data_IF_350695979745
#
_entry.id   IF_350695979745
#
_cell.length_a   1.000
_cell.length_b   1.000
_cell.length_c   1.000
_cell.angle_alpha   90.00
_cell.angle_beta   90.00
_cell.angle_gamma   90.00
#
_symmetry.space_group_name_H-M   'P 1'
#
loop_
_entity.id
_entity.type
_entity.pdbx_description
1 polymer ?
#
# COMPACT_ATOMS: atom_id res chain seq x y z
N UNK A 1 24.49 44.24 46.17
CA UNK A 1 24.90 42.83 46.15
C UNK A 1 23.58 41.71 45.88
N UNK A 2 23.31 41.70 44.52
CA UNK A 2 22.30 40.79 44.07
C UNK A 2 22.69 39.77 42.33
N UNK A 3 23.22 39.55 43.05
CA UNK A 3 23.89 38.16 42.42
C UNK A 3 24.02 36.80 42.68
N UNK A 4 22.79 36.23 43.35
CA UNK A 4 23.28 34.38 43.69
C UNK A 4 22.25 33.90 43.26
N UNK A 5 20.86 33.97 43.44
CA UNK A 5 19.59 33.31 43.41
C UNK A 5 19.13 32.91 42.09
N UNK A 6 20.13 33.46 40.61
CA UNK A 6 19.40 32.55 39.61
C UNK A 6 19.97 31.17 39.30
N UNK A 7 20.83 31.32 39.60
CA UNK A 7 22.23 30.08 38.82
C UNK A 7 21.52 28.12 40.04
N UNK A 8 21.11 28.87 40.92
CA UNK A 8 20.49 27.50 41.44
C UNK A 8 19.09 27.09 41.09
N UNK A 9 18.68 28.03 40.36
CA UNK A 9 17.29 27.84 39.86
C UNK A 9 17.66 27.12 38.70
N UNK A 10 18.24 27.21 37.88
CA UNK A 10 18.68 26.69 36.31
C UNK A 10 19.31 25.31 36.80
N UNK A 11 19.53 25.58 37.87
CA UNK A 11 20.38 23.69 37.98
C UNK A 11 18.93 22.90 39.19
N UNK A 12 18.00 23.67 39.62
CA UNK A 12 16.92 22.95 39.74
C UNK A 12 15.96 22.43 38.35
N UNK A 13 16.08 23.20 37.73
CA UNK A 13 15.05 22.92 36.56
C UNK A 13 15.83 22.07 35.46
N UNK A 14 17.23 22.47 35.44
CA UNK A 14 17.68 21.63 34.64
C UNK A 14 18.08 20.09 35.01
N UNK A 15 17.86 19.65 35.98
CA UNK A 15 18.29 18.66 36.59
C UNK A 15 16.45 17.78 36.85
N UNK A 16 15.56 18.63 36.96
CA UNK A 16 13.83 17.91 36.91
C UNK A 16 13.97 17.65 35.39
N UNK A 17 14.50 18.21 34.28
CA UNK A 17 14.27 18.19 32.63
C UNK A 17 14.73 16.91 32.70
N UNK A 18 15.81 16.72 33.04
CA UNK A 18 16.54 15.80 32.67
C UNK A 18 15.96 14.22 33.73
N UNK A 19 15.61 14.52 34.57
CA UNK A 19 14.60 12.94 35.45
C UNK A 19 13.71 13.56 34.17
N UNK A 20 12.77 14.06 33.98
CA UNK A 20 11.45 13.75 33.16
C UNK A 20 12.43 13.39 32.18
N UNK A 21 13.06 13.69 31.38
CA UNK A 21 13.58 13.23 29.90
C UNK A 21 13.72 11.57 29.87
N UNK A 22 14.12 10.92 31.31
CA UNK A 22 14.96 9.94 31.59
C UNK A 22 13.55 9.32 31.80
N UNK A 23 12.36 9.71 32.63
CA UNK A 23 11.22 8.85 33.40
C UNK A 23 10.57 8.47 32.08
N UNK A 24 10.18 9.84 31.25
CA UNK A 24 9.63 9.07 29.47
C UNK A 24 10.64 8.54 29.01
N UNK A 25 11.15 8.49 28.62
CA UNK A 25 12.50 7.23 28.03
C UNK A 25 12.57 5.91 28.37
N UNK A 26 12.58 5.83 30.04
CA UNK A 26 12.54 4.55 30.41
C UNK A 26 10.92 3.66 30.95
N UNK A 27 10.49 4.36 31.24
CA UNK A 27 9.20 3.72 31.60
C UNK A 27 7.78 4.48 30.70
N UNK A 28 8.21 4.11 29.53
CA UNK A 28 7.23 4.06 28.18
C UNK A 28 5.45 4.22 28.67
N UNK A 29 4.64 4.78 28.77
CA UNK A 29 3.28 5.60 28.55
C UNK A 29 3.18 5.73 29.67
N UNK A 30 2.68 7.30 30.07
CA UNK A 30 2.06 7.59 31.34
C UNK A 30 0.93 8.00 30.04
N UNK A 31 -0.43 7.48 30.48
CA UNK A 31 -1.30 7.42 29.68
C UNK A 31 -2.33 8.87 30.60
N UNK A 32 -1.91 10.00 30.04
CA UNK A 32 -2.98 11.31 30.28
C UNK A 32 -3.89 11.57 29.89
N UNK A 33 -4.82 10.31 29.90
CA UNK A 33 -6.36 10.36 29.68
C UNK A 33 -6.87 11.22 30.94
N UNK A 34 -7.01 12.47 30.67
CA UNK A 34 -7.78 13.08 31.59
C UNK A 34 -9.10 12.99 31.13
N UNK A 35 -10.60 12.47 32.29
CA UNK A 35 -11.79 12.18 31.68
C UNK A 35 -12.17 13.15 31.95
N UNK A 36 -12.51 13.44 30.79
CA UNK A 36 -13.42 14.68 30.29
C UNK A 36 -13.40 15.58 28.82
N UNK A 37 -12.19 15.71 28.55
CA UNK A 37 -12.33 16.69 27.09
C UNK A 37 -12.19 15.92 25.42
N UNK A 38 -12.26 14.74 25.63
CA UNK A 38 -11.96 13.86 24.26
C UNK A 38 -13.24 13.41 24.07
N UNK A 39 -14.38 13.26 23.07
CA UNK A 39 -14.95 12.62 22.34
C UNK A 39 -14.67 11.41 22.63
N UNK A 40 -15.05 10.39 23.15
CA UNK A 40 -14.99 8.98 23.35
C UNK A 40 -14.63 8.48 22.06
N UNK A 41 -13.72 8.18 21.83
CA UNK A 41 -13.88 6.70 20.24
C UNK A 41 -14.72 5.92 20.79
N UNK A 42 -15.87 6.20 20.62
CA UNK A 42 -16.66 5.07 20.15
C UNK A 42 -16.05 4.49 19.02
N UNK A 43 -15.60 2.84 19.77
CA UNK A 43 -15.45 1.94 18.57
C UNK A 43 -16.96 1.78 18.52
N UNK A 44 -17.52 2.71 16.99
CA UNK A 44 -18.05 2.02 16.04
C UNK A 44 -17.64 0.74 15.95
N UNK A 45 -18.72 -0.20 16.57
CA UNK A 45 -19.12 -1.46 15.51
C UNK A 45 -19.17 -1.08 13.53
N UNK A 46 -17.92 -1.34 13.33
CA UNK A 46 -18.15 -0.49 11.73
C UNK A 46 -19.14 -2.19 11.30
N UNK A 47 -20.40 -1.63 11.27
CA UNK A 47 -21.30 -2.80 10.52
C UNK A 47 -20.26 -3.53 9.26
N UNK A 48 -19.98 -4.86 9.13
CA UNK A 48 -18.98 -5.29 7.89
C UNK A 48 -19.77 -5.04 7.26
N UNK A 49 -20.21 -3.94 6.14
CA UNK A 49 -21.12 -4.12 5.57
C UNK A 49 -20.71 -2.55 4.75
N UNK A 50 -20.15 -1.57 5.37
CA UNK A 50 -19.71 -0.62 4.51
C UNK A 50 -18.97 -0.34 3.75
N UNK A 51 -19.44 0.13 2.71
CA UNK A 51 -18.45 -0.14 1.56
C UNK A 51 -17.08 1.17 1.94
N UNK A 52 -16.06 0.98 1.88
CA UNK A 52 -15.52 1.83 1.98
C UNK A 52 -15.08 3.07 1.40
N UNK A 53 -15.34 4.21 1.92
CA UNK A 53 -15.34 5.26 0.73
C UNK A 53 -14.08 5.07 -0.40
N UNK A 54 -14.37 5.69 -1.25
CA UNK A 54 -13.64 5.87 -2.74
C UNK A 54 -12.88 7.51 -2.29
N UNK A 55 -11.18 7.45 -2.62
CA UNK A 55 -10.54 8.66 -2.77
C UNK A 55 -11.31 9.70 -4.63
N UNK A 56 -11.60 10.76 -3.99
CA UNK A 56 -12.37 11.91 -4.80
C UNK A 56 -10.81 12.37 -4.77
N UNK A 57 -10.52 13.33 -6.18
CA UNK A 57 -9.63 14.62 -6.87
C UNK A 57 -11.33 15.62 -6.91
N UNK A 58 -10.31 16.93 -6.25
CA UNK A 58 -10.61 17.85 -6.35
C UNK A 58 -9.85 19.11 -6.20
N UNK A 59 -9.62 19.36 -8.17
CA UNK A 59 -8.53 20.74 -8.28
C UNK A 59 -7.33 19.42 -8.13
N UNK A 60 -5.97 20.51 -7.65
CA UNK A 60 -4.83 19.57 -7.48
C UNK A 60 -5.04 18.29 -6.73
N UNK A 61 -6.04 18.45 -5.07
CA UNK A 61 -6.08 17.56 -4.05
C UNK A 61 -6.77 16.26 -4.09
N UNK A 62 -6.55 15.60 -3.33
CA UNK A 62 -6.71 14.51 -3.14
C UNK A 62 -8.19 14.30 -1.17
N UNK A 63 -9.29 13.93 -1.78
CA UNK A 63 -10.16 13.97 -0.42
C UNK A 63 -10.44 12.52 0.24
N UNK A 64 -11.19 12.45 1.04
CA UNK A 64 -11.59 11.31 1.73
C UNK A 64 -12.58 11.73 2.57
N UNK A 65 -14.15 11.35 2.63
CA UNK A 65 -14.99 11.31 2.94
C UNK A 65 -15.03 13.15 3.34
N UNK A 66 -14.89 13.90 2.33
CA UNK A 66 -14.56 15.28 2.22
C UNK A 66 -13.49 16.29 2.90
N UNK A 67 -12.67 15.28 3.89
CA UNK A 67 -11.32 15.79 3.80
C UNK A 67 -10.04 15.93 3.06
N UNK A 68 -9.21 16.91 2.98
CA UNK A 68 -8.26 16.91 2.52
C UNK A 68 -7.10 14.84 2.94
N UNK A 69 -7.02 14.82 1.80
CA UNK A 69 -6.39 12.76 1.66
C UNK A 69 -5.11 13.17 1.12
N UNK A 70 -3.81 13.22 2.32
CA UNK A 70 -2.68 12.81 2.12
C UNK A 70 -2.02 11.70 1.87
N UNK A 71 -1.45 10.98 0.67
CA UNK A 71 -0.68 9.49 0.46
C UNK A 71 0.40 9.81 1.62
N UNK A 72 0.76 8.62 2.60
CA UNK A 72 2.14 8.10 3.26
C UNK A 72 1.95 6.90 2.88
N UNK A 73 2.52 6.68 1.89
CA UNK A 73 2.34 5.29 1.44
C UNK A 73 3.84 4.51 1.46
N UNK A 74 4.17 3.28 0.49
CA UNK A 74 4.92 2.15 -0.16
C UNK A 74 4.97 1.64 -1.34
N UNK A 75 5.85 1.18 -1.47
CA UNK A 75 5.53 -0.27 -3.06
C UNK A 75 6.03 -1.12 -2.19
N UNK A 76 5.26 -2.45 -2.80
CA UNK A 76 5.76 -4.02 -2.45
C UNK A 76 4.91 -4.48 -3.36
N UNK A 77 5.32 -4.56 -4.34
CA UNK A 77 5.05 -4.89 -6.11
C UNK A 77 4.39 -6.75 -5.85
N UNK A 78 5.77 -7.68 -4.96
CA UNK A 78 5.19 -8.83 -4.93
C UNK A 78 3.91 -9.39 -3.98
N UNK A 79 3.56 -8.42 -3.27
CA UNK A 79 2.45 -8.83 -2.12
C UNK A 79 1.72 -10.26 -3.34
N UNK A 80 1.00 -10.42 -4.22
CA UNK A 80 0.18 -10.88 -5.36
C UNK A 80 1.08 -12.70 -5.15
N UNK A 81 2.56 -12.06 -5.76
CA UNK A 81 3.42 -13.17 -5.65
C UNK A 81 3.37 -14.48 -4.47
N UNK A 82 3.79 -13.43 -2.93
CA UNK A 82 4.12 -13.67 -1.86
C UNK A 82 2.93 -14.79 -1.24
N UNK A 83 1.56 -13.90 -1.96
CA UNK A 83 0.17 -14.59 -1.69
C UNK A 83 -0.45 -15.97 -1.97
N UNK A 84 0.33 -16.05 -2.99
CA UNK A 84 -0.05 -17.98 -3.56
C UNK A 84 0.39 -18.85 -2.34
N UNK A 85 1.53 -18.99 -2.18
CA UNK A 85 2.51 -19.76 -1.60
C UNK A 85 1.78 -19.98 -0.27
N UNK A 86 1.24 -20.86 0.45
CA UNK A 86 0.51 -21.02 2.14
C UNK A 86 2.06 -20.79 2.79
N UNK A 87 3.17 -20.99 2.52
CA UNK A 87 4.57 -20.57 3.04
C UNK A 87 5.03 -18.97 3.48
N UNK A 88 4.80 -18.31 2.27
CA UNK A 88 5.07 -17.29 2.17
C UNK A 88 3.81 -16.51 2.72
N UNK A 89 2.46 -16.77 2.35
CA UNK A 89 1.49 -15.93 2.79
C UNK A 89 1.60 -15.05 3.75
N UNK A 90 1.58 -15.55 4.81
CA UNK A 90 1.49 -14.52 5.74
C UNK A 90 2.96 -13.19 5.72
N UNK A 91 3.66 -13.36 5.14
CA UNK A 91 4.16 -12.20 5.04
C UNK A 91 3.74 -11.06 4.36
N UNK A 92 1.86 -10.94 3.84
CA UNK A 92 1.63 -10.37 3.25
C UNK A 92 1.10 -9.71 4.66
N UNK A 93 0.57 -10.19 5.60
CA UNK A 93 -0.33 -9.69 6.81
C UNK A 93 0.38 -8.84 7.26
N UNK A 94 1.85 -9.16 7.19
CA UNK A 94 3.19 -8.59 8.50
C UNK A 94 3.41 -7.46 7.92
N UNK A 95 3.82 -7.71 6.65
CA UNK A 95 4.17 -6.17 5.86
C UNK A 95 2.91 -5.03 5.93
N UNK A 96 1.66 -5.07 5.71
CA UNK A 96 0.33 -4.45 6.22
C UNK A 96 0.62 -3.87 7.66
N UNK A 97 0.97 -4.76 8.89
CA UNK A 97 0.99 -4.78 10.02
C UNK A 97 2.18 -3.60 10.49
N UNK A 98 3.35 -3.91 9.50
CA UNK A 98 4.66 -3.13 9.74
C UNK A 98 3.88 -1.89 9.28
N UNK A 99 3.60 -1.90 8.23
CA UNK A 99 3.05 -0.31 7.73
C UNK A 99 2.12 0.45 8.63
N UNK A 100 1.54 0.11 8.76
CA UNK A 100 0.16 0.38 9.32
C UNK A 100 1.15 1.07 10.87
N UNK A 101 1.98 0.69 11.65
CA UNK A 101 2.38 0.46 12.93
C UNK A 101 3.17 1.81 12.47
N UNK A 102 3.50 1.75 11.73
CA UNK A 102 4.54 3.41 10.91
C UNK A 102 3.77 4.35 10.20
N UNK A 103 2.24 4.12 10.80
CA UNK A 103 1.43 5.35 10.01
C UNK A 103 1.20 5.22 8.37
N UNK A 104 1.63 4.26 7.43
CA UNK A 104 1.58 4.29 6.07
C UNK A 104 -0.20 4.02 6.08
N UNK A 105 -0.39 4.64 5.11
CA UNK A 105 -2.11 4.09 4.02
C UNK A 105 -1.94 3.73 3.17
N UNK A 106 -1.28 3.60 1.93
CA UNK A 106 -1.66 3.46 0.90
C UNK A 106 -0.22 2.79 0.45
N UNK A 107 -0.52 1.31 -0.07
CA UNK A 107 0.27 0.36 -0.87
C UNK A 107 0.37 0.37 -2.23
N UNK A 108 0.91 0.85 -2.92
CA UNK A 108 1.27 0.56 -4.30
C UNK A 108 1.64 -1.16 -4.60
N UNK A 109 1.35 -1.78 -4.93
CA UNK A 109 1.69 -2.83 -5.63
C UNK A 109 1.29 -3.79 -7.00
N UNK A 110 1.53 -4.70 -7.53
CA UNK A 110 1.11 -5.11 -9.05
C UNK A 110 -0.02 -5.75 -9.19
N UNK A 111 -0.88 -5.82 -9.97
CA UNK A 111 -2.04 -6.62 -10.36
C UNK A 111 -1.82 -7.24 -11.57
N UNK A 112 -0.70 -7.43 -12.14
CA UNK A 112 -0.41 -8.19 -13.14
C UNK A 112 1.18 -9.44 -12.66
N UNK A 113 1.21 -10.27 -13.56
CA UNK A 113 2.26 -10.73 -13.70
C UNK A 113 2.14 -11.71 -15.51
N UNK A 114 2.71 -11.47 -16.21
CA UNK A 114 1.99 -11.91 -17.30
C UNK A 114 3.88 -12.68 -17.77
N UNK A 115 2.73 -14.09 -17.73
CA UNK A 115 4.41 -14.97 -18.13
C UNK A 115 5.26 -15.35 -17.12
N UNK A 116 5.34 -15.23 -16.26
CA UNK A 116 6.75 -15.23 -15.15
C UNK A 116 6.16 -16.20 -14.48
N UNK A 117 6.94 -16.83 -13.22
CA UNK A 117 6.68 -17.39 -12.33
C UNK A 117 5.19 -16.63 -11.36
N UNK A 118 4.24 -17.74 -11.06
CA UNK A 118 3.12 -17.20 -10.70
C UNK A 118 2.12 -16.43 -11.36
N UNK A 119 2.55 -16.49 -12.71
CA UNK A 119 2.04 -15.59 -14.23
C UNK A 119 -0.24 -15.55 -13.09
N UNK A 120 -0.34 -14.25 -12.93
CA UNK A 120 -1.89 -14.10 -13.11
C UNK A 120 -2.34 -14.50 -14.24
N UNK A 121 -1.46 -13.97 -15.41
CA UNK A 121 -1.99 -14.03 -16.77
C UNK A 121 -0.96 -15.30 -17.55
N UNK A 122 -1.72 -16.15 -17.74
CA UNK A 122 -0.46 -16.96 -18.88
C UNK A 122 -0.49 -16.75 -20.04
N UNK A 123 -1.67 -16.38 -20.53
CA UNK A 123 -1.49 -15.95 -21.99
C UNK A 123 -2.79 -15.00 -22.21
N UNK A 124 -2.92 -14.48 -23.31
CA UNK A 124 -3.59 -13.23 -23.67
C UNK A 124 -5.44 -14.07 -23.18
N UNK A 125 -5.54 -13.29 -22.36
CA UNK A 125 -7.49 -14.10 -21.70
C UNK A 125 -7.24 -14.98 -20.59
N UNK A 126 -6.20 -15.72 -20.41
CA UNK A 126 -6.27 -17.00 -20.04
C UNK A 126 -5.22 -16.78 -18.61
N UNK A 127 -6.06 -16.98 -17.45
CA UNK A 127 -5.53 -16.65 -16.41
C UNK A 127 -5.43 -17.77 -14.88
N UNK A 128 -4.63 -17.85 -14.63
CA UNK A 128 -4.58 -18.52 -13.08
C UNK A 128 -4.94 -17.92 -11.68
N UNK A 129 -6.55 -19.09 -11.89
CA UNK A 129 -7.29 -18.58 -10.67
C UNK A 129 -6.58 -18.51 -9.58
N UNK A 130 -5.45 -19.14 -8.90
CA UNK A 130 -4.82 -19.63 -7.69
C UNK A 130 -4.53 -18.09 -7.36
N UNK A 131 -3.42 -17.18 -8.65
CA UNK A 131 -3.41 -16.41 -8.47
C UNK A 131 -4.30 -15.18 -8.17
N UNK A 132 -5.10 -15.31 -9.14
CA UNK A 132 -6.41 -14.38 -8.53
C UNK A 132 -7.05 -14.64 -6.76
N UNK A 133 -7.55 -15.61 -6.68
CA UNK A 133 -7.36 -15.31 -5.18
C UNK A 133 -6.66 -15.06 -4.10
N UNK A 134 -5.02 -15.18 -4.95
CA UNK A 134 -3.89 -14.24 -3.90
C UNK A 134 -4.06 -12.76 -4.17
N UNK A 135 -4.35 -11.91 -5.18
CA UNK A 135 -4.81 -11.21 -5.47
C UNK A 135 -5.51 -10.29 -4.31
N UNK A 136 -7.02 -11.05 -4.04
CA UNK A 136 -7.64 -11.12 -3.28
C UNK A 136 -7.79 -11.04 -1.88
N UNK A 137 -6.73 -11.96 -1.32
CA UNK A 137 -5.95 -12.02 -0.23
C UNK A 137 -5.04 -10.37 -0.11
N UNK A 138 -4.58 -9.79 -0.94
CA UNK A 138 -4.15 -8.64 -1.24
C UNK A 138 -5.02 -7.57 -0.67
N UNK A 139 -5.91 -7.56 -1.27
CA UNK A 139 -6.97 -6.91 -1.19
C UNK A 139 -7.72 -6.60 0.29
N UNK A 140 -7.77 -8.09 0.84
CA UNK A 140 -8.50 -8.15 2.40
C UNK A 140 -7.54 -7.98 3.04
N UNK A 141 -6.23 -8.24 2.68
CA UNK A 141 -5.75 -7.96 4.18
C UNK A 141 -5.25 -6.34 4.40
N UNK A 142 -5.21 -5.57 3.12
CA UNK A 142 -5.22 -4.49 2.94
C UNK A 142 -6.48 -3.54 3.53
N UNK A 143 -7.80 -4.20 3.76
CA UNK A 143 -9.14 -3.52 4.04
C UNK A 143 -8.69 -4.09 5.47
N UNK A 144 -8.12 -4.83 6.32
CA UNK A 144 -8.35 -5.53 7.50
C UNK A 144 -7.37 -4.61 8.41
N UNK A 145 -6.16 -4.17 7.60
CA UNK A 145 -5.68 -2.70 7.91
C UNK A 145 -5.51 -1.71 7.87
N UNK A 146 -6.69 -1.34 7.13
CA UNK A 146 -7.34 0.49 6.81
C UNK A 146 -6.45 0.78 5.67
N UNK A 147 -5.68 -0.19 4.60
CA UNK A 147 -4.86 0.57 3.66
C UNK A 147 -5.29 0.53 2.55
N UNK A 148 -5.00 1.34 1.85
CA UNK A 148 -5.57 1.41 0.43
C UNK A 148 -5.04 1.10 -0.65
N UNK A 149 -5.01 0.53 -1.64
CA UNK A 149 -4.17 -0.01 -2.54
C UNK A 149 -4.31 0.84 -3.86
N UNK A 150 -2.66 1.09 -4.74
CA UNK A 150 -2.88 1.40 -5.49
C UNK A 150 -2.20 0.36 -6.86
N UNK A 151 -3.49 0.03 -7.50
CA UNK A 151 -3.08 -1.26 -8.61
C UNK A 151 -2.33 -1.28 -9.95
N UNK A 152 -1.11 -0.98 -9.94
CA UNK A 152 -0.17 -1.38 -11.16
C UNK A 152 -0.57 -2.21 -12.21
N UNK A 153 -0.97 -2.41 -13.95
CA UNK A 153 -1.87 -2.84 -14.64
C UNK A 153 -1.09 -3.68 -15.43
N UNK A 154 -0.12 -2.64 -16.13
CA UNK A 154 1.30 -4.14 -16.53
C UNK A 154 2.75 -2.74 -16.43
N UNK A 155 3.45 -3.51 -16.57
CA UNK A 155 5.10 -2.60 -16.40
C UNK A 155 5.68 -2.83 -17.68
N UNK A 156 6.30 -1.31 -17.48
CA UNK A 156 6.45 -0.98 -19.49
C UNK A 156 8.60 -1.96 -19.00
N UNK A 157 8.95 -1.89 -17.86
CA UNK A 157 10.27 -2.90 -17.68
C UNK A 157 9.70 -4.54 -17.99
N UNK A 158 10.62 -5.24 -17.78
CA UNK A 158 10.43 -6.78 -17.99
C UNK A 158 9.88 -7.55 -17.41
N UNK A 159 10.00 -6.95 -15.93
CA UNK A 159 9.95 -7.79 -14.39
C UNK A 159 8.67 -8.05 -14.94
N UNK A 160 8.36 -9.59 -13.98
CA UNK A 160 7.05 -9.90 -14.07
C UNK A 160 6.09 -9.99 -15.75
N UNK A 161 6.91 -9.37 -16.64
CA UNK A 161 6.19 -9.45 -17.96
C UNK A 161 6.42 -8.23 -18.52
N UNK A 162 4.80 -7.53 -18.29
CA UNK A 162 4.57 -6.26 -18.96
C UNK A 162 4.66 -6.51 -20.06
N UNK A 163 5.01 -5.04 -20.59
CA UNK A 163 4.82 -4.57 -22.04
C UNK A 163 5.54 -5.73 -23.15
N UNK A 164 7.05 -6.29 -22.40
CA UNK A 164 7.34 -7.00 -23.42
C UNK A 164 6.92 -8.03 -23.78
N UNK A 165 6.15 -8.74 -22.42
CA UNK A 165 5.49 -9.92 -23.12
C UNK A 165 4.28 -10.06 -23.54
N UNK A 166 3.32 -9.16 -23.34
CA UNK A 166 2.70 -8.25 -24.58
C UNK A 166 2.87 -8.76 -25.95
N UNK A 167 3.81 -7.78 -26.58
CA UNK A 167 4.80 -7.91 -27.63
C UNK A 167 4.85 -9.28 -28.17
N UNK A 168 5.30 -9.99 -27.34
CA UNK A 168 6.12 -11.93 -27.42
C UNK A 168 4.81 -12.60 -28.02
N UNK A 169 3.25 -12.11 -26.76
CA UNK A 169 2.57 -13.23 -27.43
C UNK A 169 1.82 -12.62 -28.80
N UNK A 170 1.46 -11.56 -29.26
CA UNK A 170 1.69 -11.08 -30.14
C UNK A 170 2.66 -11.34 -31.45
N UNK A 171 3.55 -11.70 -31.43
CA UNK A 171 4.71 -11.82 -32.35
C UNK A 171 4.76 -13.33 -32.38
N UNK A 172 4.66 -14.14 -31.26
CA UNK A 172 4.42 -15.76 -31.75
C UNK A 172 3.28 -16.04 -32.20
N UNK A 173 1.99 -15.42 -31.78
CA UNK A 173 0.74 -15.61 -32.81
C UNK A 173 0.87 -15.42 -34.21
N UNK A 174 1.57 -14.23 -34.42
CA UNK A 174 2.02 -14.06 -36.23
C UNK A 174 1.05 -13.02 -36.56
N UNK A 175 0.19 -12.28 -35.11
CA UNK A 175 -0.70 -11.14 -35.22
C UNK A 175 -0.27 -9.89 -35.41
N UNK A 176 1.31 -9.66 -34.46
CA UNK A 176 1.84 -8.42 -34.12
C UNK A 176 2.48 -7.92 -35.18
N UNK A 177 2.20 -6.29 -35.23
CA UNK A 177 2.81 -5.95 -36.73
C UNK A 177 4.18 -5.34 -36.75
N UNK A 178 4.97 -5.53 -35.53
CA UNK A 178 6.82 -5.62 -35.15
C UNK A 178 6.64 -5.96 -34.12
N UNK A 179 7.91 -6.66 -34.08
CA UNK A 179 8.79 -7.00 -32.70
C UNK A 179 9.15 -5.77 -31.79
N UNK A 180 9.11 -4.56 -32.42
CA UNK A 180 8.96 -3.54 -31.09
C UNK A 180 8.79 -3.86 -30.02
N UNK A 181 9.38 -2.81 -29.04
CA UNK A 181 8.62 -3.73 -27.62
C UNK A 181 7.39 -2.15 -27.27
N UNK A 182 7.73 -1.04 -28.35
CA UNK A 182 6.96 -0.02 -28.22
C UNK A 182 5.38 -0.10 -29.03
N UNK A 183 5.16 -1.59 -29.77
CA UNK A 183 4.38 -2.19 -30.52
C UNK A 183 2.75 -2.24 -29.59
N UNK A 184 3.28 -2.57 -28.00
CA UNK A 184 2.12 -2.18 -26.85
C UNK A 184 1.43 -1.10 -27.30
N UNK A 185 1.68 0.08 -27.11
CA UNK A 185 1.30 1.05 -27.15
C UNK A 185 0.09 1.48 -28.49
N UNK A 186 0.59 0.80 -29.58
CA UNK A 186 -0.14 1.56 -30.97
C UNK A 186 -0.64 -0.31 -31.96
N UNK A 187 -0.25 -1.59 -31.65
CA UNK A 187 -0.78 -2.30 -32.32
C UNK A 187 -2.01 -2.68 -32.17
N UNK A 188 -3.24 -2.77 -32.53
CA UNK A 188 -4.59 -3.14 -32.33
C UNK A 188 -4.55 -4.28 -32.11
N UNK A 189 -3.96 -5.47 -32.32
CA UNK A 189 -4.04 -6.74 -31.30
C UNK A 189 -3.57 -7.16 -30.30
N UNK A 190 -2.75 -6.00 -29.75
CA UNK A 190 -2.15 -5.62 -28.45
C UNK A 190 -2.65 -4.77 -27.62
N UNK A 191 -3.44 -3.94 -28.10
CA UNK A 191 -4.54 -3.15 -27.50
C UNK A 191 -5.38 -4.11 -26.81
N UNK A 192 -5.93 -4.83 -27.61
CA UNK A 192 -7.41 -5.89 -27.31
C UNK A 192 -7.12 -6.84 -26.68
N UNK A 193 -5.86 -7.21 -26.82
CA UNK A 193 -5.21 -8.08 -25.55
C UNK A 193 -5.42 -7.52 -23.69
N UNK A 194 -4.51 -6.34 -24.04
CA UNK A 194 -4.67 -5.64 -22.76
C UNK A 194 -5.80 -5.01 -21.82
N UNK A 195 -7.00 -4.60 -23.19
CA UNK A 195 -8.64 -4.57 -23.06
C UNK A 195 -9.53 -5.93 -22.38
N UNK A 196 -8.86 -7.05 -22.63
CA UNK A 196 -9.54 -8.31 -22.02
C UNK A 196 -9.31 -8.61 -20.52
N UNK A 197 -7.74 -7.91 -20.23
CA UNK A 197 -7.25 -7.82 -19.03
C UNK A 197 -7.65 -7.21 -18.27
N UNK A 198 -8.51 -5.82 -18.59
CA UNK A 198 -9.05 -4.74 -17.78
C UNK A 198 -10.46 -4.80 -17.87
N UNK A 199 -10.81 -6.26 -18.34
CA UNK A 199 -12.51 -6.15 -18.22
C UNK A 199 -12.45 -7.22 -16.99
#
# INVERSE_FOLDING_TARGET
MAACNGLFVYHILGLASLVAVFYFSLLGEVDLRFPGLLPSSGASQHSHDASLPFVERRGAQLFLEGRPFYINGWNSYWLMDQAVEPASRHRVSDMFRAATGMGLTVCRTWAFNDGAYNALQLSPGHFDERVFRALDLVVVEARRHGVRLVLSLANNLEAYGGKTQYVRWAWDEGVGLTASNDSFFFDPAIRDYFKVYLK
#
